data_IF_479131147710
#
_entry.id   IF_479131147710
#
_cell.length_a   1.000
_cell.length_b   1.000
_cell.length_c   1.000
_cell.angle_alpha   90.00
_cell.angle_beta   90.00
_cell.angle_gamma   90.00
#
_symmetry.space_group_name_H-M   'P 1'
#
loop_
_entity.id
_entity.type
_entity.pdbx_description
1 polymer ?
#
# COMPACT_ATOMS: atom_id res chain seq x y z
N UNK A 1 -36.44 32.68 -32.83
CA UNK A 1 -35.80 32.30 -31.34
C UNK A 1 -36.63 30.85 -30.76
N UNK A 2 -36.30 30.23 -30.22
CA UNK A 2 -36.95 29.44 -29.60
C UNK A 2 -36.01 28.30 -29.02
N UNK A 3 -35.78 28.72 -27.51
CA UNK A 3 -34.89 28.17 -26.71
C UNK A 3 -35.35 27.30 -26.10
N UNK A 4 -34.60 25.97 -26.53
CA UNK A 4 -35.13 24.58 -26.17
C UNK A 4 -34.43 24.81 -24.87
N UNK A 5 -34.94 24.64 -23.83
CA UNK A 5 -35.03 24.26 -22.24
C UNK A 5 -34.02 22.52 -22.49
N UNK A 6 -32.81 23.02 -22.30
CA UNK A 6 -32.65 21.27 -22.04
C UNK A 6 -33.03 20.52 -20.54
N UNK A 7 -33.97 20.04 -20.62
CA UNK A 7 -34.52 19.02 -19.41
C UNK A 7 -32.73 18.48 -18.90
N UNK A 8 -31.73 18.95 -17.88
CA UNK A 8 -31.02 18.40 -17.23
C UNK A 8 -31.88 16.80 -16.68
N UNK A 9 -31.46 15.70 -17.38
CA UNK A 9 -31.66 14.03 -17.09
C UNK A 9 -30.96 14.07 -16.05
N UNK A 10 -32.26 13.90 -15.04
CA UNK A 10 -31.68 13.34 -13.97
C UNK A 10 -30.50 12.19 -13.92
N UNK A 11 -29.51 12.20 -13.75
CA UNK A 11 -28.21 11.59 -13.40
C UNK A 11 -28.33 10.48 -12.16
N UNK A 12 -29.66 9.35 -12.22
CA UNK A 12 -29.97 8.31 -10.88
C UNK A 12 -28.85 7.41 -10.65
N UNK A 13 -28.00 7.24 -12.44
CA UNK A 13 -27.63 5.98 -12.39
C UNK A 13 -25.80 6.14 -12.04
N UNK A 14 -25.59 7.45 -11.37
CA UNK A 14 -24.24 7.78 -11.32
C UNK A 14 -23.63 7.49 -9.37
N UNK A 15 -24.64 6.87 -8.50
CA UNK A 15 -24.59 6.60 -7.36
C UNK A 15 -23.15 6.37 -6.88
N UNK A 16 -22.61 6.67 -5.97
CA UNK A 16 -21.01 6.02 -5.48
C UNK A 16 -21.25 5.80 -3.73
N UNK A 17 -21.18 4.11 -3.52
CA UNK A 17 -20.98 3.53 -2.64
C UNK A 17 -19.43 3.70 -1.79
N UNK A 18 -19.65 4.53 -1.24
CA UNK A 18 -18.22 5.37 0.00
C UNK A 18 -18.60 4.16 0.90
N UNK A 19 -17.27 3.61 1.24
CA UNK A 19 -16.90 2.88 2.58
C UNK A 19 -15.73 3.23 3.06
N UNK A 20 -16.04 3.05 4.90
CA UNK A 20 -15.03 3.38 5.46
C UNK A 20 -15.22 3.02 6.79
N UNK A 21 -14.00 2.62 7.17
CA UNK A 21 -13.66 1.74 8.55
C UNK A 21 -12.95 2.45 9.39
N UNK A 22 -13.96 2.77 10.29
CA UNK A 22 -13.31 3.79 10.93
C UNK A 22 -13.10 2.85 12.46
N UNK A 23 -11.93 3.24 13.54
CA UNK A 23 -11.49 2.91 14.53
C UNK A 23 -11.03 3.70 15.33
N UNK A 24 -12.17 4.02 16.60
CA UNK A 24 -11.66 4.94 17.48
C UNK A 24 -10.88 6.57 16.88
N UNK A 25 -11.00 6.78 15.37
CA UNK A 25 -10.70 8.08 14.52
C UNK A 25 -11.14 9.26 14.72
N UNK A 26 -10.42 10.39 15.68
CA UNK A 26 -11.18 11.89 15.63
C UNK A 26 -11.23 12.30 14.53
N UNK A 27 -10.70 11.98 13.26
CA UNK A 27 -11.20 12.78 11.71
C UNK A 27 -11.89 11.90 11.23
N UNK A 28 -12.66 11.22 11.49
CA UNK A 28 -14.12 10.35 10.71
C UNK A 28 -14.59 11.45 10.52
N UNK A 29 -15.62 12.11 11.83
CA UNK A 29 -16.66 13.53 11.26
C UNK A 29 -15.99 14.36 10.40
N UNK A 30 -14.65 15.25 10.30
CA UNK A 30 -13.71 15.91 9.98
C UNK A 30 -13.42 15.46 8.39
N UNK A 31 -13.51 14.15 7.73
CA UNK A 31 -13.61 13.57 6.65
C UNK A 31 -14.60 13.46 6.23
N UNK A 32 -15.91 13.09 6.43
CA UNK A 32 -17.43 13.19 6.04
C UNK A 32 -17.39 14.30 5.69
N UNK A 33 -17.54 15.94 6.81
CA UNK A 33 -17.93 16.78 5.86
C UNK A 33 -17.04 17.42 5.30
N UNK A 34 -15.91 17.38 4.81
CA UNK A 34 -15.13 17.54 4.15
C UNK A 34 -15.35 17.10 2.46
N UNK A 35 -15.93 15.99 2.54
CA UNK A 35 -16.39 14.70 1.74
C UNK A 35 -17.53 15.39 1.05
N UNK A 36 -18.73 15.74 1.96
CA UNK A 36 -19.71 16.32 1.56
C UNK A 36 -19.84 17.84 1.04
N UNK A 37 -18.92 18.73 1.35
CA UNK A 37 -18.60 20.04 1.00
C UNK A 37 -18.30 20.43 -0.17
N UNK A 38 -16.94 18.88 -0.19
CA UNK A 38 -16.40 19.21 -1.28
C UNK A 38 -16.94 18.47 -3.01
N UNK A 39 -18.01 17.64 -2.49
CA UNK A 39 -18.79 16.87 -3.84
C UNK A 39 -19.19 17.67 -4.59
N UNK A 40 -19.52 17.28 -5.68
CA UNK A 40 -20.37 18.33 -6.76
C UNK A 40 -21.36 17.74 -6.83
N UNK A 41 -22.03 16.60 -6.49
CA UNK A 41 -23.31 15.67 -6.68
C UNK A 41 -22.91 14.93 -5.26
N UNK A 42 -23.40 15.93 -3.62
CA UNK A 42 -23.56 14.88 -2.46
C UNK A 42 -24.36 14.43 -2.66
N UNK A 43 -25.61 14.92 -2.91
CA UNK A 43 -26.63 13.71 -3.13
C UNK A 43 -26.68 12.26 -3.79
N UNK A 44 -25.63 12.13 -4.80
CA UNK A 44 -25.59 10.68 -5.14
C UNK A 44 -24.40 10.12 -4.02
N UNK A 45 -24.24 10.16 -3.29
CA UNK A 45 -23.08 9.34 -2.30
C UNK A 45 -24.11 8.52 -1.18
N UNK A 46 -23.87 7.27 -1.47
CA UNK A 46 -24.13 6.22 -0.18
C UNK A 46 -22.75 5.81 0.49
N UNK A 47 -22.90 6.33 2.26
CA UNK A 47 -21.89 6.28 3.12
C UNK A 47 -22.33 5.31 4.04
N UNK A 48 -21.38 3.69 3.63
CA UNK A 48 -21.19 3.20 4.56
C UNK A 48 -20.28 3.27 5.56
N UNK A 49 -20.48 3.00 7.08
CA UNK A 49 -19.30 3.31 8.02
C UNK A 49 -19.41 2.52 9.18
N UNK A 50 -18.61 1.17 9.11
CA UNK A 50 -18.10 0.27 10.20
C UNK A 50 -17.30 1.36 11.26
N UNK A 51 -18.72 2.04 12.37
CA UNK A 51 -18.33 2.96 13.49
C UNK A 51 -17.39 1.88 14.26
N UNK A 52 -16.22 1.94 14.84
CA UNK A 52 -16.32 1.00 16.03
C UNK A 52 -15.68 2.44 16.84
N UNK A 53 -16.31 2.19 17.99
CA UNK A 53 -15.98 3.84 19.07
C UNK A 53 -15.83 2.81 20.23
N UNK A 54 -15.53 3.93 21.10
CA UNK A 54 -15.70 3.59 22.64
C UNK A 54 -16.82 5.28 23.26
N UNK A 55 -17.64 4.70 24.31
CA UNK A 55 -18.02 5.94 24.91
C UNK A 55 -17.16 7.09 25.93
N UNK A 56 -15.90 6.19 25.71
CA UNK A 56 -14.64 7.22 26.38
C UNK A 56 -13.80 8.17 25.38
N UNK A 57 -14.28 7.97 24.10
CA UNK A 57 -13.87 8.78 22.62
C UNK A 57 -13.80 10.51 23.27
N UNK A 58 -13.58 11.50 23.17
CA UNK A 58 -14.15 12.52 23.69
C UNK A 58 -14.02 13.95 22.53
N UNK A 59 -13.84 13.27 21.56
CA UNK A 59 -14.33 13.90 20.05
C UNK A 59 -15.85 13.96 19.73
N UNK A 60 -16.23 14.92 18.49
CA UNK A 60 -17.50 14.55 18.49
C UNK A 60 -17.60 13.31 17.25
N UNK A 61 -18.95 12.55 17.53
CA UNK A 61 -19.08 11.77 16.94
C UNK A 61 -20.46 12.06 15.72
N UNK A 62 -20.74 10.62 14.48
CA UNK A 62 -21.50 10.66 13.39
C UNK A 62 -23.04 10.72 13.78
N UNK A 63 -23.32 11.06 14.85
CA UNK A 63 -24.84 10.52 15.22
C UNK A 63 -25.48 11.42 14.69
N UNK A 64 -24.91 12.88 14.15
CA UNK A 64 -26.08 13.59 13.88
C UNK A 64 -26.74 13.32 12.49
N UNK A 65 -25.73 12.31 11.80
CA UNK A 65 -26.18 11.87 10.32
C UNK A 65 -26.96 10.28 10.57
N UNK A 66 -27.21 10.01 11.89
CA UNK A 66 -28.13 8.62 11.64
C UNK A 66 -29.83 8.65 11.31
N UNK A 67 -30.37 10.01 11.22
CA UNK A 67 -31.42 9.95 9.75
C UNK A 67 -31.31 10.38 9.09
N UNK A 68 -30.29 10.70 8.51
CA UNK A 68 -29.64 10.85 6.98
C UNK A 68 -30.02 9.56 6.25
N UNK A 69 -30.81 10.12 4.94
CA UNK A 69 -30.79 8.40 4.23
C UNK A 69 -29.60 8.19 3.40
N UNK A 70 -28.93 8.71 3.03
CA UNK A 70 -27.65 8.80 2.40
C UNK A 70 -26.78 7.91 3.44
N UNK A 71 -26.72 7.66 4.61
CA UNK A 71 -25.51 7.01 5.51
C UNK A 71 -26.17 5.78 6.08
N UNK A 72 -25.11 4.50 5.99
CA UNK A 72 -25.09 3.27 6.23
C UNK A 72 -24.70 2.77 7.56
N UNK A 73 -24.79 3.34 8.71
CA UNK A 73 -24.09 3.07 9.60
C UNK A 73 -24.17 1.63 10.56
N UNK A 74 -23.02 0.99 10.84
CA UNK A 74 -22.86 -0.31 11.17
C UNK A 74 -22.08 0.30 12.56
N UNK A 75 -23.04 0.16 14.08
CA UNK A 75 -22.67 0.96 15.18
C UNK A 75 -21.54 -0.39 16.18
N UNK A 76 -20.68 -0.48 16.21
CA UNK A 76 -19.58 -0.92 16.79
C UNK A 76 -18.93 -0.78 18.28
N UNK A 77 -19.30 -1.27 18.99
CA UNK A 77 -18.22 -1.16 20.58
C UNK A 77 -16.44 -1.65 19.76
N UNK A 78 -15.76 -1.04 20.41
CA UNK A 78 -14.42 -1.03 19.99
C UNK A 78 -13.83 -2.50 20.52
N UNK A 79 -14.54 -2.73 21.37
CA UNK A 79 -14.06 -4.19 22.32
C UNK A 79 -14.72 -5.54 21.23
N UNK A 80 -15.27 -5.61 20.47
CA UNK A 80 -15.92 -6.10 19.55
C UNK A 80 -15.10 -6.20 18.03
N UNK A 81 -14.60 -5.28 17.47
CA UNK A 81 -14.02 -5.20 16.78
C UNK A 81 -12.46 -6.29 16.10
N UNK A 82 -12.40 -7.03 15.23
CA UNK A 82 -11.77 -7.87 14.89
C UNK A 82 -10.64 -7.76 14.09
N UNK A 83 -10.51 -6.61 13.99
CA UNK A 83 -9.35 -5.85 12.44
C UNK A 83 -9.90 -4.77 11.56
N UNK A 84 -9.01 -3.97 10.87
CA UNK A 84 -9.44 -3.16 9.80
C UNK A 84 -10.28 -4.06 8.62
N UNK A 85 -9.74 -5.49 8.08
CA UNK A 85 -10.21 -6.24 7.02
C UNK A 85 -11.53 -6.82 7.50
N UNK A 86 -11.85 -7.21 8.88
CA UNK A 86 -13.32 -7.34 9.24
C UNK A 86 -13.74 -6.39 9.34
N UNK A 87 -13.63 -5.12 9.54
CA UNK A 87 -14.61 -3.89 9.34
C UNK A 87 -15.04 -3.27 7.66
N UNK A 88 -13.97 -3.68 7.48
CA UNK A 88 -14.12 -2.99 5.73
C UNK A 88 -15.11 -4.00 5.19
N UNK A 89 -15.05 -5.43 5.20
CA UNK A 89 -15.94 -6.37 4.63
C UNK A 89 -17.54 -6.50 5.44
N UNK A 90 -17.29 -6.08 6.96
CA UNK A 90 -19.05 -5.55 7.39
C UNK A 90 -19.94 -4.54 6.77
N UNK A 91 -19.02 -3.19 5.92
CA UNK A 91 -19.08 -2.14 5.61
C UNK A 91 -19.62 -2.65 3.89
N UNK A 92 -18.86 -2.97 2.97
CA UNK A 92 -19.27 -3.60 1.73
C UNK A 92 -20.64 -4.65 2.34
N UNK A 93 -20.87 -5.34 2.62
CA UNK A 93 -22.37 -6.11 2.93
C UNK A 93 -22.81 -4.69 2.97
N UNK A 94 -23.08 -3.53 3.03
CA UNK A 94 -24.17 -2.74 2.48
C UNK A 94 -24.55 -2.16 1.70
N UNK A 95 -23.30 -2.45 0.78
CA UNK A 95 -23.36 -2.17 -0.60
C UNK A 95 -24.81 -2.68 -1.42
N UNK A 96 -25.49 -1.60 -2.20
CA UNK A 96 -26.80 -2.09 -2.79
C UNK A 96 -27.17 -1.71 -4.12
N UNK A 97 -25.95 -2.16 -4.98
CA UNK A 97 -25.96 -1.82 -6.44
C UNK A 97 -25.81 -0.67 -6.93
N UNK A 98 -25.39 0.60 -5.91
CA UNK A 98 -25.14 1.38 -6.35
C UNK A 98 -23.86 0.98 -7.88
N UNK A 99 -23.54 2.25 -8.96
CA UNK A 99 -22.97 2.28 -10.10
C UNK A 99 -21.39 1.91 -10.09
N UNK A 100 -20.81 3.03 -8.97
CA UNK A 100 -19.72 3.05 -7.96
C UNK A 100 -19.60 2.74 -6.87
N UNK A 101 -18.14 1.89 -6.45
CA UNK A 101 -17.75 2.49 -5.39
C UNK A 101 -16.37 2.59 -5.16
N UNK A 102 -16.30 3.65 -3.09
CA UNK A 102 -14.79 4.51 -3.15
C UNK A 102 -14.58 4.13 -1.91
N UNK A 103 -13.29 3.08 -1.81
CA UNK A 103 -13.12 2.73 -0.38
C UNK A 103 -11.81 3.93 0.36
N UNK A 104 -12.18 4.42 1.60
CA UNK A 104 -11.26 5.00 2.17
C UNK A 104 -10.99 4.49 3.60
N UNK A 105 -10.28 5.32 3.82
CA UNK A 105 -9.76 5.15 5.64
C UNK A 105 -10.49 6.62 5.89
N UNK A 106 -10.86 6.72 7.22
CA UNK A 106 -11.37 7.34 8.26
C UNK A 106 -10.55 8.98 8.26
N UNK A 107 -9.01 9.43 8.00
CA UNK A 107 -8.85 10.41 8.00
C UNK A 107 -8.29 11.54 6.52
N UNK A 108 -9.17 11.51 5.81
CA UNK A 108 -9.32 12.25 4.54
C UNK A 108 -9.52 13.67 4.29
N UNK A 109 -8.85 14.32 3.55
CA UNK A 109 -9.63 15.69 2.85
C UNK A 109 -9.66 15.45 1.24
N UNK A 110 -10.48 16.37 0.88
CA UNK A 110 -10.81 16.11 -0.22
C UNK A 110 -11.06 17.56 -1.44
N UNK A 111 -10.49 17.50 -2.53
CA UNK A 111 -10.29 18.26 -3.71
C UNK A 111 -11.57 18.55 -4.29
N UNK A 112 -11.81 19.74 -4.26
CA UNK A 112 -13.19 20.39 -4.93
C UNK A 112 -13.78 19.57 -6.38
N UNK A 113 -15.04 18.92 -6.35
CA UNK A 113 -15.52 18.28 -7.21
C UNK A 113 -15.09 16.99 -7.14
N UNK A 114 -14.01 16.16 -6.17
CA UNK A 114 -13.82 14.70 -6.48
C UNK A 114 -14.40 13.64 -6.91
N UNK A 115 -15.79 13.85 -6.82
CA UNK A 115 -16.86 12.80 -7.25
C UNK A 115 -16.85 12.78 -8.97
N UNK A 116 -17.20 14.12 -9.19
CA UNK A 116 -17.21 13.95 -10.82
C UNK A 116 -15.54 13.91 -11.63
N UNK A 117 -14.90 14.21 -10.81
CA UNK A 117 -13.11 13.72 -11.11
C UNK A 117 -13.35 12.28 -11.58
N UNK A 118 -13.31 11.75 -10.43
CA UNK A 118 -12.80 10.13 -10.39
C UNK A 118 -14.09 9.83 -11.12
N UNK A 119 -15.25 9.84 -11.43
CA UNK A 119 -16.18 9.39 -12.29
C UNK A 119 -15.65 9.82 -13.95
N UNK A 120 -14.93 11.15 -14.33
CA UNK A 120 -14.60 11.36 -15.32
C UNK A 120 -13.35 10.48 -15.80
N UNK A 121 -12.35 10.36 -15.19
CA UNK A 121 -11.14 9.19 -14.99
C UNK A 121 -11.40 8.04 -15.43
N UNK A 122 -12.40 7.60 -14.11
CA UNK A 122 -12.95 6.33 -14.49
C UNK A 122 -13.51 5.95 -15.88
N UNK A 123 -14.52 6.64 -16.13
CA UNK A 123 -15.10 7.01 -18.13
C UNK A 123 -13.81 7.09 -19.18
N UNK A 124 -12.65 8.03 -19.00
CA UNK A 124 -11.87 8.14 -19.57
C UNK A 124 -11.32 6.54 -20.24
N UNK A 125 -10.54 5.95 -19.33
CA UNK A 125 -9.73 4.46 -19.33
C UNK A 125 -11.00 3.53 -19.72
N UNK A 126 -12.34 3.60 -19.86
CA UNK A 126 -13.43 2.97 -20.33
C UNK A 126 -13.35 3.01 -21.66
N UNK A 127 -13.26 4.30 -22.39
CA UNK A 127 -13.47 4.50 -23.67
C UNK A 127 -11.73 4.53 -23.86
N UNK A 128 -11.30 4.06 -23.84
CA UNK A 128 -9.63 3.57 -23.87
C UNK A 128 -9.33 2.33 -24.12
N UNK A 129 -10.44 1.54 -23.60
CA UNK A 129 -10.46 0.23 -23.60
C UNK A 129 -10.55 -0.72 -22.41
N UNK A 130 -10.38 -0.21 -21.45
CA UNK A 130 -10.28 -0.65 -20.34
C UNK A 130 -11.59 -1.20 -19.34
N UNK A 131 -12.37 -2.10 -19.74
CA UNK A 131 -14.01 -2.57 -19.28
C UNK A 131 -13.90 -1.85 -17.49
N UNK A 132 -13.17 -2.47 -16.73
CA UNK A 132 -13.00 -2.81 -15.34
C UNK A 132 -11.67 -1.67 -14.97
N UNK A 133 -11.76 -0.83 -14.95
CA UNK A 133 -10.70 0.36 -14.72
C UNK A 133 -10.43 0.25 -12.96
N UNK A 134 -9.70 0.34 -12.01
CA UNK A 134 -9.85 0.58 -10.58
C UNK A 134 -8.55 2.33 -10.48
N UNK A 135 -9.28 2.94 -10.00
CA UNK A 135 -8.14 4.05 -9.88
C UNK A 135 -7.79 4.21 -8.16
N UNK A 136 -6.64 3.35 -8.21
CA UNK A 136 -5.99 3.57 -6.64
C UNK A 136 -4.35 3.47 -6.31
N UNK A 137 -4.22 4.46 -5.03
CA UNK A 137 -3.00 4.93 -4.82
C UNK A 137 -2.66 5.42 -3.36
N UNK A 138 -1.50 5.33 -2.75
CA UNK A 138 -0.87 5.87 -1.65
C UNK A 138 -1.12 7.81 -1.91
N UNK A 139 -2.48 8.25 -2.01
CA UNK A 139 -2.97 9.59 -2.05
C UNK A 139 -1.45 10.63 -1.10
N UNK A 140 -1.77 11.57 -1.52
CA UNK A 140 -0.82 12.68 -0.92
C UNK A 140 -0.96 12.77 0.51
N UNK A 141 -0.13 13.62 1.17
CA UNK A 141 -0.37 13.98 2.39
C UNK A 141 -1.09 14.85 2.84
N UNK A 142 -1.70 15.50 4.16
CA UNK A 142 -2.25 16.50 4.85
C UNK A 142 -1.52 16.22 6.02
N UNK A 143 -1.40 17.35 6.52
CA UNK A 143 -1.32 17.57 8.34
C UNK A 143 -2.41 17.88 9.04
N UNK A 144 -3.34 17.58 9.87
CA UNK A 144 -3.87 18.18 10.44
C UNK A 144 -3.79 19.07 11.47
N UNK A 145 -2.65 19.09 12.03
CA UNK A 145 -2.45 20.55 12.75
C UNK A 145 -1.69 21.96 11.70
N UNK A 146 -1.83 21.61 10.30
CA UNK A 146 -1.38 22.72 9.32
C UNK A 146 -2.37 22.40 8.19
N UNK A 147 -3.35 21.95 8.57
CA UNK A 147 -4.70 22.22 7.14
C UNK A 147 -4.74 23.63 6.73
N UNK A 148 -5.22 24.05 5.81
CA UNK A 148 -4.44 23.20 4.22
C UNK A 148 -2.74 23.60 4.01
N UNK A 149 -2.42 24.56 4.68
CA UNK A 149 -1.33 24.94 4.36
C UNK A 149 -0.05 24.36 4.04
N UNK A 150 -0.16 22.71 4.64
CA UNK A 150 0.99 21.31 4.38
C UNK A 150 0.44 20.61 3.26
N UNK A 151 -0.35 20.37 2.51
CA UNK A 151 -1.42 19.68 1.80
C UNK A 151 -0.25 19.67 0.74
N UNK A 152 0.20 18.17 0.37
CA UNK A 152 0.66 17.70 -0.63
C UNK A 152 0.05 18.22 -2.37
N UNK A 153 0.55 18.98 -2.55
CA UNK A 153 -0.39 19.34 -4.21
C UNK A 153 -0.17 18.80 -5.64
N UNK A 154 0.26 17.78 -5.62
CA UNK A 154 0.85 16.77 -6.50
C UNK A 154 0.47 15.25 -6.28
N UNK A 155 -0.21 14.59 -7.59
CA UNK A 155 -0.55 13.27 -6.98
C UNK A 155 0.52 12.32 -7.11
N UNK A 156 0.30 10.97 -6.21
CA UNK A 156 1.55 9.89 -5.80
C UNK A 156 0.92 8.76 -6.56
N UNK A 157 1.65 7.87 -6.28
CA UNK A 157 1.81 6.83 -6.79
C UNK A 157 2.05 5.76 -5.66
N UNK A 158 2.25 4.46 -6.22
CA UNK A 158 2.91 3.42 -5.15
C UNK A 158 3.81 2.40 -6.03
N UNK A 159 4.95 2.28 -4.82
CA UNK A 159 6.54 1.88 -5.17
C UNK A 159 6.38 0.59 -4.24
N UNK A 160 6.91 -0.63 -4.97
CA UNK A 160 7.71 -1.76 -4.45
C UNK A 160 8.98 -1.22 -3.71
N UNK A 161 8.37 -1.74 -1.88
CA UNK A 161 9.46 -1.71 -0.68
C UNK A 161 10.28 -3.04 -0.74
N UNK A 162 9.81 -3.84 -0.37
CA UNK A 162 10.29 -5.30 0.00
C UNK A 162 9.17 -6.63 0.34
N UNK A 163 8.73 -7.54 0.17
CA UNK A 163 8.33 -8.81 1.24
C UNK A 163 8.93 -8.80 1.97
N UNK A 164 8.09 -8.48 3.27
CA UNK A 164 8.21 -9.18 4.79
C UNK A 164 8.79 -10.50 5.19
N UNK A 165 9.08 -10.70 6.34
CA UNK A 165 9.55 -12.07 6.57
C UNK A 165 8.23 -12.84 6.73
N UNK A 166 6.99 -12.40 6.80
CA UNK A 166 5.45 -12.67 7.21
C UNK A 166 5.08 -13.02 5.93
N UNK A 167 5.82 -12.42 4.72
CA UNK A 167 5.41 -12.86 3.31
C UNK A 167 4.14 -11.81 2.44
N UNK A 168 4.15 -10.74 3.41
CA UNK A 168 3.09 -9.50 2.81
C UNK A 168 4.14 -8.93 2.04
N UNK A 169 3.64 -7.97 1.28
CA UNK A 169 4.56 -6.83 0.08
C UNK A 169 4.03 -5.84 0.88
N UNK A 170 5.33 -4.86 0.95
CA UNK A 170 4.84 -3.49 1.67
C UNK A 170 4.99 -2.46 0.36
N UNK A 171 4.58 -1.64 0.65
CA UNK A 171 5.15 -0.02 -0.36
C UNK A 171 5.13 0.81 0.11
N UNK A 172 5.01 1.81 -0.59
CA UNK A 172 5.78 3.15 -0.07
C UNK A 172 5.21 4.42 -1.24
N UNK A 173 4.76 5.53 -0.70
CA UNK A 173 4.18 6.38 -1.36
C UNK A 173 5.35 7.17 -2.06
N UNK A 174 4.87 7.61 -3.53
CA UNK A 174 6.02 8.28 -4.08
C UNK A 174 5.73 9.25 -4.74
N UNK A 175 6.22 10.71 -5.27
CA UNK A 175 5.75 11.17 -6.25
C UNK A 175 6.03 10.22 -7.48
N UNK A 176 5.38 11.06 -9.01
CA UNK A 176 5.74 10.54 -10.16
C UNK A 176 7.11 10.94 -10.63
N UNK A 177 7.52 9.79 -11.25
CA UNK A 177 9.31 9.86 -12.27
C UNK A 177 9.08 10.85 -13.14
N UNK A 178 10.45 11.14 -13.76
CA UNK A 178 10.35 12.04 -15.03
C UNK A 178 9.67 11.18 -16.53
N UNK A 179 9.52 9.95 -15.97
CA UNK A 179 9.19 9.13 -17.51
C UNK A 179 7.67 9.13 -17.61
N UNK A 180 7.48 8.99 -15.87
CA UNK A 180 5.73 8.93 -15.59
C UNK A 180 4.63 10.28 -16.81
N UNK A 181 3.88 9.48 -17.45
CA UNK A 181 2.92 10.55 -18.24
C UNK A 181 2.01 11.51 -17.10
N UNK A 182 1.88 12.72 -16.46
CA UNK A 182 1.34 13.17 -15.45
C UNK A 182 -0.28 13.42 -16.20
N UNK A 183 -0.74 13.27 -17.77
CA UNK A 183 -1.76 14.06 -18.39
C UNK A 183 -2.76 12.89 -18.33
N UNK A 184 -2.50 11.48 -17.66
CA UNK A 184 -3.37 10.47 -18.16
C UNK A 184 -3.35 9.19 -16.59
N UNK A 185 -4.16 8.41 -16.24
CA UNK A 185 -3.98 7.82 -15.39
C UNK A 185 -2.49 6.87 -15.31
N UNK A 186 -1.88 6.30 -14.54
CA UNK A 186 -0.77 5.55 -14.78
C UNK A 186 -1.28 4.20 -14.49
N UNK A 187 -0.76 3.12 -15.39
CA UNK A 187 -0.91 1.99 -14.90
C UNK A 187 -0.56 1.77 -13.10
N UNK A 188 -1.06 1.09 -12.54
CA UNK A 188 -0.58 0.75 -11.43
C UNK A 188 -0.16 -0.79 -11.06
N UNK A 189 0.90 -1.03 -10.64
CA UNK A 189 0.71 -2.84 -10.03
C UNK A 189 0.51 -3.16 -8.58
N UNK A 190 -0.31 -2.21 -7.69
CA UNK A 190 -0.82 -2.34 -6.31
C UNK A 190 -2.16 -1.70 -5.99
N UNK A 191 -2.37 -2.44 -5.44
CA UNK A 191 -3.92 -1.50 -4.97
C UNK A 191 -3.93 -1.40 -3.23
N UNK A 192 -4.25 0.19 -3.10
CA UNK A 192 -4.26 0.57 -1.87
C UNK A 192 -5.75 0.16 -0.88
N UNK A 193 -5.39 -0.10 0.27
CA UNK A 193 -6.60 -0.15 1.12
C UNK A 193 -7.25 1.15 1.75
N UNK A 194 -6.49 1.91 1.29
CA UNK A 194 -6.93 3.53 2.42
C UNK A 194 -7.99 4.32 0.89
N UNK A 195 -7.83 3.75 -0.24
CA UNK A 195 -7.92 4.82 -1.58
C UNK A 195 -8.15 4.03 -2.74
N UNK A 196 -9.42 3.35 -2.81
CA UNK A 196 -9.56 2.89 -4.33
C UNK A 196 -10.91 3.01 -4.85
N UNK A 197 -11.46 3.38 -6.11
CA UNK A 197 -12.72 3.96 -6.52
C UNK A 197 -12.75 2.69 -7.95
N UNK A 198 -13.81 2.64 -8.28
CA UNK A 198 -13.84 1.78 -9.38
C UNK A 198 -15.90 1.24 -9.12
N UNK A 199 -16.24 0.51 -10.29
CA UNK A 199 -17.56 -0.10 -10.72
C UNK A 199 -17.99 -0.70 -9.45
N UNK A 200 -19.08 -0.73 -8.91
CA UNK A 200 -19.74 -0.85 -7.58
C UNK A 200 -19.47 -2.41 -7.22
N UNK A 201 -19.86 -3.17 -8.59
CA UNK A 201 -20.07 -4.61 -8.54
C UNK A 201 -18.45 -5.22 -7.66
N UNK A 202 -17.56 -4.74 -7.70
CA UNK A 202 -16.45 -4.62 -7.12
C UNK A 202 -16.51 -5.27 -5.53
N UNK A 203 -17.31 -4.47 -5.17
CA UNK A 203 -18.04 -5.22 -3.84
C UNK A 203 -18.28 -6.45 -3.77
N UNK A 204 -18.60 -7.29 -4.81
CA UNK A 204 -19.27 -8.66 -4.86
C UNK A 204 -18.06 -9.80 -5.59
N UNK A 205 -17.64 -8.56 -6.13
CA UNK A 205 -16.50 -9.83 -7.60
C UNK A 205 -14.87 -9.85 -6.17
N UNK A 206 -14.54 -8.76 -6.02
CA UNK A 206 -13.22 -8.75 -4.98
C UNK A 206 -13.72 -8.21 -3.22
N UNK A 207 -14.80 -9.08 -2.63
CA UNK A 207 -14.88 -8.95 -1.26
C UNK A 207 -13.37 -8.82 -0.53
N UNK A 208 -13.31 -8.11 0.51
CA UNK A 208 -12.31 -7.46 1.72
C UNK A 208 -12.60 -9.06 1.92
N UNK A 209 -11.46 -9.63 2.52
CA UNK A 209 -11.57 -11.11 3.60
C UNK A 209 -11.29 -10.39 4.75
N UNK A 210 -12.19 -11.56 5.23
CA UNK A 210 -12.94 -10.36 7.01
C UNK A 210 -11.44 -11.59 8.18
N UNK A 211 -10.68 -12.55 7.52
CA UNK A 211 -9.54 -12.89 7.79
C UNK A 211 -8.51 -12.92 7.63
N UNK A 212 -8.34 -11.64 6.87
CA UNK A 212 -6.96 -10.95 6.97
C UNK A 212 -7.12 -9.98 8.29
N UNK A 213 -6.36 -9.16 8.49
CA UNK A 213 -5.75 -8.66 9.48
C UNK A 213 -5.33 -7.23 9.67
N UNK A 214 -4.35 -6.63 8.82
CA UNK A 214 -3.93 -5.56 8.68
C UNK A 214 -2.61 -5.61 7.64
N UNK A 215 -1.81 -6.37 7.10
CA UNK A 215 -0.39 -6.24 6.15
C UNK A 215 -0.92 -7.82 5.01
N UNK A 216 -0.91 -7.30 4.06
CA UNK A 216 -1.33 -8.42 3.13
C UNK A 216 -2.73 -8.19 1.99
N UNK A 217 -3.78 -7.94 2.66
CA UNK A 217 -4.57 -7.38 2.08
C UNK A 217 -4.48 -7.02 1.02
N UNK A 218 -3.87 -5.70 1.01
CA UNK A 218 -3.56 -5.21 -0.25
C UNK A 218 -2.98 -5.87 -1.69
N UNK A 219 -2.13 -6.40 -1.57
CA UNK A 219 -1.02 -7.38 -2.31
C UNK A 219 -2.47 -8.46 -2.75
N UNK A 220 -3.20 -8.91 -1.80
CA UNK A 220 -4.22 -10.08 -2.07
C UNK A 220 -5.46 -9.41 -3.19
N UNK A 221 -5.85 -8.34 -2.63
CA UNK A 221 -6.87 -7.89 -3.47
C UNK A 221 -6.39 -7.13 -4.63
N UNK A 222 -5.29 -6.82 -4.61
CA UNK A 222 -4.27 -6.65 -6.44
C UNK A 222 -4.68 -7.67 -7.22
N UNK A 223 -3.97 -8.72 -6.50
CA UNK A 223 -3.79 -9.70 -7.60
C UNK A 223 -5.19 -10.13 -7.58
N UNK A 224 -6.06 -10.29 -6.89
CA UNK A 224 -7.57 -10.60 -7.09
C UNK A 224 -8.53 -10.07 -8.42
N UNK A 225 -8.11 -8.86 -7.79
CA UNK A 225 -9.16 -7.85 -8.80
C UNK A 225 -7.93 -8.03 -10.16
N UNK A 226 -6.64 -8.24 -10.41
CA UNK A 226 -6.60 -8.87 -11.95
C UNK A 226 -7.04 -10.25 -12.17
N UNK A 227 -7.16 -10.94 -11.71
CA UNK A 227 -7.48 -12.20 -12.10
C UNK A 227 -9.07 -11.89 -12.59
N UNK A 228 -9.75 -11.31 -11.95
CA UNK A 228 -11.15 -10.57 -11.92
C UNK A 228 -11.58 -10.31 -13.14
N UNK A 229 -10.43 -9.32 -13.94
CA UNK A 229 -10.13 -8.84 -14.80
C UNK A 229 -10.35 -7.08 -15.00
N UNK A 230 -9.98 -6.73 -13.65
CA UNK A 230 -9.86 -5.22 -13.34
C UNK A 230 -8.01 -4.86 -14.22
N UNK A 231 -8.67 -3.67 -14.28
CA UNK A 231 -6.74 -3.13 -14.55
C UNK A 231 -6.30 -1.77 -13.86
N UNK A 232 -5.65 -1.75 -13.18
CA UNK A 232 -5.66 -0.86 -11.94
C UNK A 232 -4.91 0.32 -12.68
N UNK A 233 -4.76 1.45 -12.10
CA UNK A 233 -4.75 2.50 -12.15
C UNK A 233 -3.94 3.46 -11.05
N UNK A 234 -3.36 4.14 -11.15
CA UNK A 234 -2.71 5.75 -10.29
C UNK A 234 -3.63 6.70 -10.81
N UNK A 235 -4.13 7.34 -9.80
CA UNK A 235 -5.22 8.72 -10.40
C UNK A 235 -3.50 9.82 -10.84
N UNK A 236 -4.31 10.98 -11.91
CA UNK A 236 -3.40 11.65 -12.30
C UNK A 236 -3.34 13.34 -11.83
N UNK A 237 -4.40 12.96 -11.26
CA UNK A 237 -4.67 13.87 -10.43
C UNK A 237 -4.81 14.03 -8.58
N UNK A 238 -4.60 15.07 -7.81
CA UNK A 238 -4.80 15.04 -6.41
C UNK A 238 -6.41 14.79 -6.29
N UNK A 239 -7.17 14.05 -5.65
CA UNK A 239 -8.50 13.94 -5.47
C UNK A 239 -8.35 13.69 -4.07
N UNK A 240 -7.76 13.26 -3.62
CA UNK A 240 -8.14 13.71 -1.95
C UNK A 240 -6.53 13.60 -1.19
N UNK A 241 -6.44 13.85 -0.01
CA UNK A 241 -5.25 13.67 0.82
C UNK A 241 -5.80 12.85 1.96
N UNK A 242 -4.20 12.06 2.08
CA UNK A 242 -4.45 11.09 3.59
C UNK A 242 -3.45 11.52 4.39
N UNK A 243 -3.79 10.94 6.17
CA UNK A 243 -3.00 11.34 6.79
C UNK A 243 -2.32 10.64 7.32
N UNK A 244 -0.95 10.61 7.48
CA UNK A 244 -0.17 9.72 7.71
C UNK A 244 0.22 9.85 8.84
N UNK A 245 0.64 10.20 9.86
CA UNK A 245 1.14 10.47 11.30
C UNK A 245 0.40 9.48 11.98
N UNK A 246 -0.53 9.39 12.25
CA UNK A 246 -1.86 8.87 13.17
C UNK A 246 -1.21 9.17 14.32
N UNK A 247 -1.10 10.29 14.87
CA UNK A 247 -0.01 11.22 15.99
C UNK A 247 -1.40 10.97 17.14
N UNK A 248 -0.97 10.55 18.10
CA UNK A 248 -2.12 10.29 19.40
C UNK A 248 -3.13 9.38 19.23
N UNK A 249 -3.14 8.30 18.15
CA UNK A 249 -4.48 7.41 17.78
C UNK A 249 -4.28 6.11 18.59
N UNK A 250 -5.30 5.64 19.18
CA UNK A 250 -5.16 4.37 19.48
C UNK A 250 -5.52 3.70 18.72
N UNK A 251 -4.82 2.24 17.88
CA UNK A 251 -4.90 0.98 17.31
C UNK A 251 -5.59 0.66 17.56
N UNK A 252 -6.37 -0.25 16.63
CA UNK A 252 -6.55 -1.97 17.23
C UNK A 252 -6.30 -2.92 17.85
N UNK A 253 -4.97 -2.81 17.80
CA UNK A 253 -4.04 -4.05 18.10
C UNK A 253 -3.20 -3.18 19.37
N UNK A 254 -3.82 -2.15 20.16
CA UNK A 254 -3.40 -1.82 21.11
C UNK A 254 -4.53 -2.33 22.19
N UNK A 255 -5.48 -2.40 21.34
CA UNK A 255 -6.69 -2.86 22.42
C UNK A 255 -7.28 -3.87 22.77
N UNK A 256 -6.71 -5.03 21.53
CA UNK A 256 -7.21 -6.57 20.86
C UNK A 256 -5.83 -7.44 21.79
N UNK A 257 -6.10 -7.83 22.64
CA UNK A 257 -5.20 -9.08 23.20
C UNK A 257 -4.76 -10.19 22.69
N UNK A 258 -5.41 -10.51 21.61
CA UNK A 258 -5.00 -11.30 20.83
C UNK A 258 -4.66 -11.13 19.14
N UNK A 259 -4.77 -10.31 19.24
CA UNK A 259 -4.00 -9.28 17.90
C UNK A 259 -3.13 -10.12 17.52
N UNK A 260 -2.22 -10.71 17.82
CA UNK A 260 -0.84 -11.38 17.45
C UNK A 260 -1.10 -13.00 16.28
N UNK A 261 -2.10 -13.78 17.48
CA UNK A 261 -3.02 -14.93 17.04
C UNK A 261 -3.60 -14.46 15.64
N UNK A 262 -4.35 -13.38 15.83
CA UNK A 262 -4.71 -12.77 14.46
C UNK A 262 -4.31 -12.78 13.35
N UNK A 263 -3.14 -11.59 13.48
CA UNK A 263 -1.68 -11.26 12.61
C UNK A 263 -0.72 -13.13 11.84
N UNK A 264 -0.82 -13.61 12.78
CA UNK A 264 -0.25 -15.24 12.46
C UNK A 264 -1.11 -15.69 11.31
N UNK A 265 -2.68 -16.29 11.68
CA UNK A 265 -3.13 -16.61 10.80
C UNK A 265 -3.58 -15.76 9.58
N UNK A 266 -3.48 -14.39 9.46
CA UNK A 266 -3.64 -13.09 8.36
C UNK A 266 -2.43 -13.60 7.05
N UNK A 267 -1.54 -13.60 8.27
CA UNK A 267 0.48 -14.22 7.31
C UNK A 267 0.30 -15.27 6.90
N UNK A 268 -0.18 -16.19 7.50
CA UNK A 268 -0.38 -17.64 6.81
C UNK A 268 -1.39 -17.81 5.47
N UNK A 269 -2.31 -17.28 6.07
CA UNK A 269 -3.50 -17.01 4.71
C UNK A 269 -2.73 -16.82 3.60
N UNK A 270 -2.11 -15.69 3.97
CA UNK A 270 -1.48 -15.18 2.75
C UNK A 270 -0.38 -15.82 1.79
N UNK A 271 0.34 -16.54 2.61
CA UNK A 271 1.32 -17.29 2.09
C UNK A 271 0.53 -18.56 1.50
N UNK A 272 -0.19 -18.67 2.00
CA UNK A 272 -1.07 -20.20 1.12
C UNK A 272 -2.14 -19.75 0.00
N UNK A 273 -2.81 -18.24 0.11
CA UNK A 273 -3.15 -18.17 -0.82
C UNK A 273 -1.77 -17.73 -2.53
N UNK A 274 -0.48 -17.46 -2.05
CA UNK A 274 0.52 -17.15 -3.01
C UNK A 274 1.41 -18.46 -3.09
N UNK A 275 0.75 -19.47 -2.29
CA UNK A 275 2.08 -20.85 -2.55
C UNK A 275 3.64 -20.64 -2.11
N UNK A 276 4.19 -19.65 -1.00
CA UNK A 276 4.96 -18.76 -0.52
C UNK A 276 5.55 -19.96 0.57
N UNK A 277 6.78 -20.07 -0.04
CA UNK A 277 7.50 -20.68 1.14
C UNK A 277 7.44 -22.43 1.24
N UNK A 278 7.09 -22.83 -0.38
CA UNK A 278 7.08 -24.22 0.28
C UNK A 278 4.94 -24.43 1.00
N UNK A 279 4.67 -23.59 1.15
CA UNK A 279 2.91 -23.84 1.37
C UNK A 279 1.65 -24.00 0.22
N UNK A 280 1.12 -24.43 0.54
CA UNK A 280 -0.27 -24.94 -0.53
C UNK A 280 -1.11 -23.76 -0.39
N UNK A 281 -2.04 -24.39 -1.34
CA UNK A 281 -2.98 -23.56 -1.54
C UNK A 281 -4.02 -24.62 -1.08
N UNK A 282 -3.97 -24.94 0.19
CA UNK A 282 -4.91 -26.07 0.27
C UNK A 282 -6.05 -25.62 1.42
N UNK A 283 -6.55 -24.11 1.43
CA UNK A 283 -7.46 -23.72 1.81
C UNK A 283 -8.70 -23.39 1.37
N UNK A 284 -9.86 -23.35 1.08
CA UNK A 284 -11.02 -22.95 0.18
C UNK A 284 -10.94 -21.89 0.74
N UNK A 285 -10.60 -20.60 -0.30
CA UNK A 285 -10.73 -19.22 0.10
C UNK A 285 -12.43 -18.87 -0.82
N UNK A 286 -13.31 -19.62 -1.18
CA UNK A 286 -14.20 -19.62 -1.58
C UNK A 286 -14.36 -17.76 -2.78
N UNK A 287 -15.08 -17.42 -2.19
CA UNK A 287 -15.25 -15.83 -2.87
C UNK A 287 -13.88 -15.06 -2.88
N UNK A 288 -13.06 -15.08 -1.39
CA UNK A 288 -11.86 -14.60 -1.39
C UNK A 288 -10.38 -15.50 -2.45
N UNK A 289 -10.92 -16.15 -2.85
CA UNK A 289 -9.65 -16.69 -4.36
C UNK A 289 -9.81 -15.89 -5.35
N UNK A 290 -8.94 -16.22 -6.53
CA UNK A 290 -8.58 -15.28 -7.59
C UNK A 290 -9.51 -15.67 -8.48
N UNK A 291 -9.86 -14.50 -9.57
CA UNK A 291 -10.71 -14.87 -10.42
C UNK A 291 -10.49 -15.52 -11.57
N UNK A 292 -11.29 -15.88 -12.82
CA UNK A 292 -11.23 -17.21 -13.76
C UNK A 292 -10.76 -16.25 -15.35
N UNK A 293 -10.52 -14.69 -15.50
CA UNK A 293 -10.44 -14.10 -16.29
C UNK A 293 -8.91 -13.76 -16.84
N UNK A 294 -8.27 -14.17 -15.88
CA UNK A 294 -6.69 -14.19 -15.68
C UNK A 294 -5.82 -15.12 -14.66
N UNK A 295 -4.88 -15.48 -15.05
CA UNK A 295 -4.45 -15.99 -14.36
C UNK A 295 -3.07 -15.25 -12.94
N UNK A 296 -2.89 -15.95 -11.63
CA UNK A 296 -2.19 -15.33 -11.14
C UNK A 296 -0.76 -15.07 -11.86
N UNK A 297 -0.55 -16.02 -12.91
CA UNK A 297 1.02 -16.01 -13.59
C UNK A 297 0.93 -14.88 -14.20
N UNK A 298 -0.36 -14.48 -15.01
CA UNK A 298 -0.36 -12.86 -16.01
C UNK A 298 -0.42 -11.88 -14.96
N UNK A 299 -0.45 -12.09 -13.64
CA UNK A 299 -0.04 -10.77 -12.62
C UNK A 299 0.73 -10.38 -12.41
N UNK A 300 1.85 -11.84 -11.54
CA UNK A 300 2.65 -12.19 -11.69
C UNK A 300 3.74 -11.56 -12.75
N UNK A 301 3.62 -11.47 -14.17
CA UNK A 301 4.15 -11.11 -15.36
C UNK A 301 3.81 -9.58 -15.50
N UNK A 302 2.35 -9.28 -15.64
CA UNK A 302 1.82 -7.45 -15.44
C UNK A 302 2.44 -7.28 -14.24
N UNK A 303 2.86 -7.43 -13.18
CA UNK A 303 3.28 -7.03 -11.73
C UNK A 303 4.81 -6.86 -11.54
N UNK A 304 5.33 -7.94 -12.70
CA UNK A 304 6.74 -8.26 -11.94
C UNK A 304 7.14 -8.52 -10.66
N UNK A 305 6.34 -9.23 -9.86
CA UNK A 305 6.39 -9.94 -8.67
C UNK A 305 6.59 -11.25 -8.97
N UNK A 306 7.32 -12.00 -8.25
CA UNK A 306 7.19 -13.29 -8.18
C UNK A 306 6.93 -13.95 -7.06
N UNK A 307 5.92 -14.39 -6.43
CA UNK A 307 5.46 -14.61 -5.09
C UNK A 307 5.96 -15.85 -4.65
N UNK A 308 5.31 -16.98 -5.07
CA UNK A 308 6.74 -18.32 -4.51
C UNK A 308 8.13 -18.33 -4.18
N UNK A 309 8.60 -17.21 -5.08
CA UNK A 309 10.13 -16.98 -5.02
C UNK A 309 10.21 -15.77 -3.76
N UNK A 310 9.23 -14.99 -3.83
CA UNK A 310 9.45 -13.51 -2.63
C UNK A 310 10.52 -12.81 -3.85
N UNK A 311 10.21 -12.54 -4.75
CA UNK A 311 11.25 -12.02 -5.50
C UNK A 311 10.63 -11.03 -6.85
N UNK A 312 11.38 -9.96 -7.61
CA UNK A 312 11.12 -9.13 -8.36
C UNK A 312 11.66 -9.03 -9.53
N UNK A 313 11.31 -8.35 -10.72
CA UNK A 313 12.05 -8.25 -11.82
C UNK A 313 12.89 -6.66 -11.74
N UNK A 314 13.60 -6.25 -11.99
CA UNK A 314 14.70 -4.91 -12.13
C UNK A 314 13.43 -3.63 -12.64
N UNK A 315 12.69 -3.62 -13.17
CA UNK A 315 11.63 -2.61 -13.63
C UNK A 315 10.80 -2.17 -12.64
N UNK A 316 10.56 -3.35 -11.70
CA UNK A 316 9.55 -3.16 -10.12
C UNK A 316 11.04 -2.43 -9.19
N UNK A 317 12.13 -2.41 -9.59
CA UNK A 317 12.98 -1.50 -7.94
C UNK A 317 13.24 0.16 -8.99
N UNK A 318 13.36 -0.03 -10.29
CA UNK A 318 13.67 0.98 -10.99
C UNK A 318 12.08 1.89 -10.67
N UNK A 319 10.71 1.56 -10.32
CA UNK A 319 9.53 2.19 -10.17
C UNK A 319 9.15 2.58 -11.98
N UNK A 320 9.37 1.48 -12.48
CA UNK A 320 8.66 1.63 -14.22
C UNK A 320 7.43 1.09 -13.86
N UNK A 321 6.40 1.97 -14.41
CA UNK A 321 5.23 1.56 -14.85
C UNK A 321 4.64 -0.01 -15.82
N UNK A 322 4.05 -0.58 -15.16
CA UNK A 322 3.30 -1.75 -16.42
C UNK A 322 2.62 -1.54 -16.96
N UNK A 323 2.17 -2.40 -18.53
CA UNK A 323 2.95 -3.97 -18.26
C UNK A 323 4.63 -3.15 -18.59
N UNK A 324 5.45 -4.08 -18.17
CA UNK A 324 6.90 -3.91 -18.50
C UNK A 324 7.49 -5.00 -19.78
N UNK A 325 8.71 -4.73 -20.18
CA UNK A 325 9.15 -5.84 -20.41
C UNK A 325 8.70 -7.43 -20.42
N UNK A 326 8.17 -7.23 -19.14
CA UNK A 326 8.45 -9.15 -19.01
C UNK A 326 6.73 -9.64 -18.94
N UNK A 327 5.82 -8.40 -19.53
CA UNK A 327 4.26 -9.34 -20.23
C UNK A 327 4.56 -10.65 -21.04
N UNK A 328 4.92 -10.56 -22.01
CA UNK A 328 5.71 -11.39 -22.97
C UNK A 328 6.39 -12.66 -23.17
N UNK A 329 7.34 -12.65 -21.60
CA UNK A 329 8.06 -13.49 -21.50
C UNK A 329 7.42 -15.00 -21.19
N UNK A 330 8.51 -16.02 -21.32
CA UNK A 330 7.58 -17.64 -21.06
C UNK A 330 7.99 -17.26 -19.59
N UNK A 331 7.72 -18.41 -18.90
CA UNK A 331 7.50 -18.84 -17.34
C UNK A 331 9.06 -18.79 -16.74
N UNK A 332 9.81 -19.74 -17.96
CA UNK A 332 11.19 -19.67 -17.41
C UNK A 332 12.41 -18.46 -17.87
N UNK A 333 12.27 -17.37 -19.04
CA UNK A 333 12.49 -16.47 -19.12
C UNK A 333 12.29 -15.33 -17.61
N UNK A 334 11.13 -15.26 -17.36
CA UNK A 334 10.40 -14.88 -16.15
C UNK A 334 11.56 -14.82 -14.72
N UNK A 335 11.33 -16.12 -14.72
CA UNK A 335 11.85 -17.01 -13.34
C UNK A 335 13.49 -16.47 -13.86
N UNK A 336 14.03 -16.68 -14.86
CA UNK A 336 15.41 -16.44 -15.06
C UNK A 336 16.00 -14.74 -14.55
N UNK A 337 14.84 -13.98 -14.36
CA UNK A 337 15.21 -12.39 -14.36
C UNK A 337 15.16 -11.60 -13.26
N UNK A 338 14.41 -13.11 -12.41
CA UNK A 338 13.79 -12.37 -11.18
C UNK A 338 15.06 -12.08 -9.99
N UNK A 339 15.25 -10.78 -9.68
CA UNK A 339 16.02 -10.19 -8.69
C UNK A 339 16.32 -10.90 -7.44
N UNK A 340 16.69 -11.68 -6.56
CA UNK A 340 16.10 -12.13 -5.36
C UNK A 340 17.15 -11.70 -4.22
N UNK A 341 16.54 -11.57 -3.11
CA UNK A 341 16.68 -11.39 -1.59
C UNK A 341 18.18 -11.32 -1.34
N UNK A 342 19.31 -10.84 -1.28
CA UNK A 342 20.68 -11.33 -0.73
C UNK A 342 20.91 -10.65 0.72
N UNK A 343 20.78 -11.33 1.87
CA UNK A 343 20.82 -10.97 3.23
C UNK A 343 22.17 -11.30 3.63
N UNK A 344 23.29 -10.32 4.02
CA UNK A 344 24.61 -10.69 4.83
C UNK A 344 24.61 -10.12 6.31
N UNK A 345 25.24 -10.54 7.18
CA UNK A 345 25.80 -9.65 8.25
C UNK A 345 27.25 -9.86 8.25
N UNK A 346 27.35 -8.66 8.09
CA UNK A 346 29.17 -8.48 8.22
C UNK A 346 29.61 -8.31 9.66
N UNK A 347 30.64 -9.04 10.20
CA UNK A 347 30.85 -9.25 11.58
C UNK A 347 32.13 -8.26 11.59
N UNK A 348 31.59 -7.19 12.23
CA UNK A 348 33.12 -6.28 12.81
C UNK A 348 33.38 -6.35 13.88
N UNK A 349 34.13 -6.88 14.46
CA UNK A 349 34.73 -6.87 16.29
C UNK A 349 35.46 -5.64 16.89
N UNK A 350 34.90 -5.11 17.57
CA UNK A 350 35.27 -4.04 18.27
C UNK A 350 36.75 -3.69 17.90
N UNK A 351 37.57 -4.10 18.18
CA UNK A 351 39.22 -4.30 17.98
C UNK A 351 39.52 -3.74 16.53
N UNK A 352 38.59 -4.07 15.49
CA UNK A 352 38.90 -3.60 14.10
C UNK A 352 38.05 -2.15 13.80
N UNK A 353 37.28 -1.36 14.89
CA UNK A 353 36.59 -0.03 15.28
C UNK A 353 36.78 0.27 16.17
N UNK A 354 37.74 1.01 16.73
CA UNK A 354 38.36 1.06 18.25
C UNK A 354 38.10 2.37 18.52
N UNK A 355 37.68 3.57 18.16
CA UNK A 355 37.00 4.63 18.10
C UNK A 355 35.91 4.73 18.70
N UNK A 356 35.53 5.68 19.70
CA UNK A 356 34.31 6.07 19.88
C UNK A 356 33.21 6.58 19.42
N UNK A 357 33.56 7.75 18.66
CA UNK A 357 33.53 8.58 18.02
C UNK A 357 32.58 8.58 16.35
N UNK A 358 32.97 7.13 15.83
CA UNK A 358 32.30 7.09 14.52
C UNK A 358 30.96 7.75 14.70
N UNK A 359 31.36 8.60 13.11
CA UNK A 359 29.85 9.11 12.75
C UNK A 359 29.13 8.34 11.55
N UNK A 360 29.80 7.95 10.79
CA UNK A 360 29.90 7.26 9.16
C UNK A 360 30.53 6.24 9.08
N UNK A 361 29.70 5.02 8.43
CA UNK A 361 30.54 3.76 7.69
C UNK A 361 29.72 4.09 6.10
N UNK A 362 30.97 3.94 5.27
CA UNK A 362 30.82 3.37 4.36
C UNK A 362 30.55 2.02 4.23
N UNK A 363 29.25 1.02 3.51
CA UNK A 363 28.98 -0.04 3.90
C UNK A 363 28.45 -0.50 2.06
N UNK A 364 29.71 -0.89 1.40
CA UNK A 364 29.21 -1.89 0.33
C UNK A 364 29.52 -2.80 -0.32
N UNK A 365 28.68 -3.56 -1.28
CA UNK A 365 29.07 -5.18 -1.83
C UNK A 365 29.14 -4.73 -2.92
N UNK A 366 30.55 -5.56 -3.18
CA UNK A 366 30.77 -5.68 -4.82
C UNK A 366 31.24 -6.78 -5.86
N UNK A 367 30.96 -6.51 -7.46
CA UNK A 367 31.25 -7.69 -7.86
C UNK A 367 32.41 -8.20 -7.98
N UNK A 368 32.65 -9.33 -8.82
CA UNK A 368 34.07 -9.95 -9.12
C UNK A 368 35.13 -9.05 -9.58
N UNK A 369 34.57 -7.75 -10.29
CA UNK A 369 35.53 -6.64 -11.03
C UNK A 369 35.93 -5.29 -9.79
N UNK A 370 35.35 -5.68 -8.81
CA UNK A 370 35.38 -4.72 -7.64
C UNK A 370 34.54 -3.72 -7.97
N UNK A 371 33.45 -3.60 -8.55
CA UNK A 371 32.97 -2.21 -8.61
C UNK A 371 31.43 -2.47 -7.79
N UNK A 372 30.80 -1.34 -7.04
CA UNK A 372 29.80 -1.34 -6.28
C UNK A 372 28.42 -1.88 -6.78
N UNK A 373 27.77 -3.11 -6.55
CA UNK A 373 26.71 -3.65 -6.56
C UNK A 373 25.37 -2.94 -5.60
N UNK A 374 26.04 -2.93 -4.71
CA UNK A 374 25.04 -2.35 -3.82
C UNK A 374 25.67 -1.61 -2.48
N UNK A 375 25.35 -0.36 -2.24
CA UNK A 375 26.05 0.78 -1.33
C UNK A 375 24.95 1.25 -0.10
N UNK A 376 24.65 0.74 1.09
CA UNK A 376 24.04 1.47 1.75
C UNK A 376 24.77 1.66 3.29
N UNK A 377 24.98 2.78 3.94
CA UNK A 377 26.14 3.02 4.76
C UNK A 377 25.60 3.19 5.57
N UNK A 378 25.94 3.62 7.26
CA UNK A 378 25.70 3.54 8.28
C UNK A 378 25.65 5.14 9.19
N UNK A 379 24.71 5.07 9.73
CA UNK A 379 25.02 6.23 10.28
C UNK A 379 25.48 6.11 11.42
N UNK A 380 25.54 7.48 12.23
CA UNK A 380 25.82 7.81 13.79
C UNK A 380 24.84 6.89 14.54
N UNK A 381 23.46 6.41 14.44
CA UNK A 381 22.87 5.84 15.45
C UNK A 381 23.10 4.55 14.91
N UNK A 382 22.94 4.37 14.12
CA UNK A 382 23.06 2.39 13.97
C UNK A 382 24.55 1.87 14.13
N UNK A 383 25.69 2.77 14.19
CA UNK A 383 26.83 2.45 14.40
C UNK A 383 26.60 2.60 16.17
N UNK A 384 26.23 3.25 16.92
CA UNK A 384 26.16 3.56 18.09
C UNK A 384 25.39 1.72 18.89
N UNK A 385 24.20 1.48 18.23
CA UNK A 385 23.49 0.14 17.95
C UNK A 385 24.51 -0.77 18.46
N UNK A 386 25.45 -1.03 17.20
CA UNK A 386 25.91 -2.26 16.84
C UNK A 386 26.99 -2.00 17.96
N UNK A 387 27.80 -0.50 18.32
CA UNK A 387 29.19 -0.86 19.23
C UNK A 387 28.50 -1.24 20.75
N UNK A 388 27.06 -1.56 20.90
CA UNK A 388 26.61 -1.69 22.52
C UNK A 388 25.54 -3.28 22.29
N UNK A 389 26.27 -3.85 21.05
CA UNK A 389 25.68 -5.34 20.87
C UNK A 389 26.02 -6.16 22.24
N UNK A 390 25.33 -7.19 22.74
CA UNK A 390 25.94 -7.78 24.10
C UNK A 390 26.91 -8.99 23.37
N UNK A 391 26.80 -9.19 22.24
CA UNK A 391 27.92 -9.87 21.95
C UNK A 391 29.29 -9.64 21.76
N UNK A 392 29.33 -8.35 21.78
CA UNK A 392 30.99 -8.13 22.12
C UNK A 392 31.21 -7.98 20.34
N UNK A 393 30.73 -7.61 19.19
CA UNK A 393 30.66 -7.29 17.96
C UNK A 393 29.94 -6.74 17.11
N UNK A 394 30.20 -5.62 16.10
CA UNK A 394 29.42 -4.96 15.51
C UNK A 394 28.66 -6.27 14.16
N UNK A 395 27.19 -6.22 14.34
CA UNK A 395 26.39 -7.08 13.11
C UNK A 395 25.88 -6.26 12.11
N UNK A 396 26.87 -5.77 11.48
CA UNK A 396 26.30 -4.67 10.28
C UNK A 396 25.56 -5.60 9.12
N UNK A 397 24.15 -5.72 9.16
CA UNK A 397 23.00 -6.46 8.41
C UNK A 397 23.08 -5.44 7.13
N UNK A 398 22.87 -6.20 5.79
CA UNK A 398 22.44 -5.60 4.76
C UNK A 398 21.99 -6.41 3.94
N UNK A 399 20.56 -5.88 3.30
CA UNK A 399 19.60 -6.64 2.49
C UNK A 399 19.50 -5.97 1.59
N UNK A 400 19.21 -6.61 0.23
CA UNK A 400 18.95 -6.00 -1.40
C UNK A 400 18.79 -6.69 -2.38
N UNK A 401 17.77 -6.53 -3.02
CA UNK A 401 17.48 -7.60 -4.55
C UNK A 401 18.57 -7.61 -5.19
N UNK A 402 19.41 -8.97 -5.96
CA UNK A 402 20.01 -9.15 -6.53
C UNK A 402 19.85 -10.17 -7.47
N UNK A 403 20.48 -10.37 -9.00
CA UNK A 403 20.38 -11.20 -10.23
C UNK A 403 21.94 -12.54 -10.02
N UNK A 404 22.78 -11.70 -8.93
CA UNK A 404 24.24 -12.58 -9.09
C UNK A 404 24.79 -11.97 -7.50
N UNK A 405 25.21 -13.33 -6.84
CA UNK A 405 25.91 -13.30 -5.47
C UNK A 405 26.93 -11.82 -5.38
N UNK A 406 27.01 -11.10 -4.71
CA UNK A 406 28.18 -10.43 -4.97
C UNK A 406 29.31 -11.24 -4.01
N UNK A 407 30.36 -10.98 -5.41
CA UNK A 407 32.02 -11.58 -4.42
C UNK A 407 32.52 -10.74 -3.39
N UNK A 408 32.55 -9.68 -2.81
CA UNK A 408 33.44 -9.03 -1.74
C UNK A 408 32.37 -7.74 -1.25
N UNK A 409 32.78 -7.25 0.14
CA UNK A 409 32.08 -6.49 0.59
C UNK A 409 33.04 -5.45 1.10
N UNK A 410 32.75 -4.27 1.67
CA UNK A 410 33.68 -3.17 2.13
C UNK A 410 32.98 -2.38 3.34
N UNK A 411 33.51 -2.20 4.53
CA UNK A 411 33.11 -1.46 5.69
C UNK A 411 34.33 -0.36 5.66
N UNK A 412 34.18 1.17 5.49
CA UNK A 412 35.01 2.25 5.71
C UNK A 412 34.24 2.93 6.72
N UNK A 413 34.82 2.58 8.13
CA UNK A 413 34.25 3.80 9.21
C UNK A 413 35.32 5.46 8.78
N UNK A 414 34.57 6.10 9.33
CA UNK A 414 34.92 7.55 9.57
C UNK A 414 34.73 7.81 11.10
N UNK A 415 35.59 8.50 11.44
CA UNK A 415 35.77 8.94 13.04
C UNK A 415 35.56 10.44 12.86
N UNK A 416 35.19 11.36 14.01
CA UNK A 416 35.04 12.86 14.00
C UNK A 416 36.83 13.14 14.35
N UNK A 417 37.12 12.69 15.34
CA UNK A 417 38.54 12.61 15.83
C UNK A 417 39.63 12.38 14.84
N UNK A 418 39.30 11.13 14.23
CA UNK A 418 40.44 10.73 13.00
C UNK A 418 40.10 10.46 12.03
N UNK A 419 39.09 11.07 11.15
CA UNK A 419 38.94 11.06 9.77
C UNK A 419 38.51 9.62 9.77
N UNK A 420 38.71 9.06 8.18
CA UNK A 420 38.61 7.97 7.48
C UNK A 420 39.55 6.83 8.14
N UNK A 421 38.89 5.76 8.90
CA UNK A 421 39.99 4.49 9.10
C UNK A 421 40.50 4.15 7.69
N UNK A 422 41.12 2.94 7.98
CA UNK A 422 41.56 2.01 7.02
C UNK A 422 40.50 1.16 6.59
N UNK A 423 39.97 0.76 5.19
CA UNK A 423 38.85 -0.03 5.21
C UNK A 423 38.86 -1.43 5.30
N UNK A 424 37.58 -2.31 5.90
CA UNK A 424 37.85 -3.55 6.13
C UNK A 424 37.06 -4.48 5.02
N UNK A 425 37.87 -5.41 4.95
CA UNK A 425 37.34 -5.95 3.55
C UNK A 425 36.92 -7.27 3.79
N UNK A 426 35.72 -8.12 2.98
CA UNK A 426 35.91 -9.72 3.12
C UNK A 426 35.39 -10.07 1.62
N UNK A 427 35.74 -11.14 1.54
CA UNK A 427 34.95 -12.14 0.42
C UNK A 427 33.99 -13.12 0.94
N UNK A 428 32.79 -13.24 0.15
CA UNK A 428 31.78 -13.69 0.27
C UNK A 428 31.89 -15.58 -0.22
N UNK A 429 31.78 -16.32 0.57
CA UNK A 429 31.68 -17.84 0.35
C UNK A 429 31.62 -18.00 -1.09
#
# INVERSE_FOLDING_TARGET
MKHKNAKKIKKQDDKIFIQIAAYRDPQLLPTIEDMLDKAKYPENLVIGIAWQHSEADSWPDILKYKDDNRFKIIDIPYTESQGVCWARNQVQQLYDGEKYTLQLDSHHRFEKNWDETLINMLTALQKDGYPKPLITAYIPSFDPDNDPSARINYPWKMNFDRFIPEGAVFFLPAAFDSWDDPTRPLPARFYSAHFAFTLGEFCLEVPHDPNYYFHGEEISIAARAYTHGYDLFHPHKVICWHEYTRKGRTKQWDDDKIWGDRNNRCHLRNRKLFEMDGEKRDIDFGVYGFGDKRTLRDYERYSGLSFKHRAIQDDVIKHKPPPDSTMNLSDEEFDKRLLKIFKHCIDIGYSQVPENDYDFWAVAFKNEEGQDMYRQDADKDEIIRMKNDPDGYCKVWREFQTDKKPHSWIVWPHSISKGWADPITGVLP
#
